data_IF_296822964309
#
_entry.id   IF_296822964309
#
_cell.length_a   1.000
_cell.length_b   1.000
_cell.length_c   1.000
_cell.angle_alpha   90.00
_cell.angle_beta   90.00
_cell.angle_gamma   90.00
#
_symmetry.space_group_name_H-M   'P 1'
#
loop_
_entity.id
_entity.type
_entity.pdbx_description
1 polymer ?
#
# COMPACT_ATOMS: atom_id res chain seq x y z
N UNK A 1 -3.93 13.87 -9.90
CA UNK A 1 -4.92 12.95 -9.52
C UNK A 1 -4.29 12.52 -8.00
N UNK A 2 -5.04 12.20 -7.27
CA UNK A 2 -4.55 11.99 -5.98
C UNK A 2 -4.66 10.22 -5.69
N UNK A 3 -3.86 9.98 -5.34
CA UNK A 3 -3.78 8.30 -4.73
C UNK A 3 -4.22 8.40 -3.21
N UNK A 4 -4.82 6.76 -3.52
CA UNK A 4 -5.25 6.34 -2.39
C UNK A 4 -4.59 5.18 -1.60
N UNK A 5 -4.89 5.33 -0.05
CA UNK A 5 -3.93 3.97 0.54
C UNK A 5 -4.77 2.89 0.66
N UNK A 6 -4.33 1.85 0.24
CA UNK A 6 -5.15 0.36 0.43
C UNK A 6 -4.39 -0.49 1.23
N UNK A 7 -5.43 -1.27 2.45
CA UNK A 7 -4.68 -2.41 3.02
C UNK A 7 -5.05 -3.50 2.04
N UNK A 8 -3.96 -4.77 1.92
CA UNK A 8 -4.24 -5.76 1.31
C UNK A 8 -3.69 -6.74 2.23
N UNK A 9 -4.69 -7.61 2.38
CA UNK A 9 -4.79 -8.56 3.03
C UNK A 9 -4.57 -10.21 2.37
N UNK A 10 -3.53 -10.46 2.32
CA UNK A 10 -3.50 -12.07 1.87
C UNK A 10 -3.50 -13.12 3.10
N UNK A 11 -4.45 -14.09 2.05
CA UNK A 11 -4.47 -15.15 3.48
C UNK A 11 -3.72 -15.71 3.96
N UNK A 12 -2.33 -16.14 3.28
CA UNK A 12 -1.30 -16.96 3.98
C UNK A 12 -0.56 -15.68 4.42
N UNK A 13 -0.16 -14.35 4.88
CA UNK A 13 0.80 -13.70 5.04
C UNK A 13 0.38 -12.35 5.74
N UNK A 14 1.49 -11.76 6.13
CA UNK A 14 0.82 -10.45 6.37
C UNK A 14 0.67 -9.29 5.60
N UNK A 15 -0.59 -8.15 6.11
CA UNK A 15 -1.24 -7.45 5.76
C UNK A 15 -0.23 -6.32 5.17
N UNK A 16 0.00 -5.68 4.16
CA UNK A 16 0.83 -4.34 3.82
C UNK A 16 -0.56 -3.44 3.05
N UNK A 17 0.39 -2.39 2.89
CA UNK A 17 -0.55 -1.37 2.37
C UNK A 17 0.53 -0.69 1.24
N UNK A 18 -0.67 -0.16 0.38
CA UNK A 18 0.15 0.73 -1.13
C UNK A 18 -0.61 1.68 -1.37
N UNK A 19 -0.42 2.33 -2.08
CA UNK A 19 -0.79 3.73 -2.26
C UNK A 19 -1.24 3.08 -4.13
N UNK A 20 -2.67 3.61 -4.73
CA UNK A 20 -3.28 3.74 -5.59
C UNK A 20 -3.94 4.38 -6.37
N UNK A 21 -4.15 4.27 -7.66
CA UNK A 21 -5.29 5.10 -8.27
C UNK A 21 -6.63 4.61 -7.88
N UNK A 22 -6.76 3.45 -7.78
CA UNK A 22 -7.80 2.49 -7.60
C UNK A 22 -7.30 0.70 -7.20
N UNK A 23 -8.63 0.51 -6.74
CA UNK A 23 -8.27 -1.07 -6.21
C UNK A 23 -7.92 -1.64 -7.03
N UNK A 24 -8.59 -1.51 -8.30
CA UNK A 24 -8.26 -2.21 -9.51
C UNK A 24 -6.72 -2.10 -9.78
N UNK A 25 -6.32 -0.61 -9.57
CA UNK A 25 -4.51 -0.76 -10.18
C UNK A 25 -3.76 -1.09 -9.16
N UNK A 26 -4.31 -1.30 -7.42
CA UNK A 26 -3.48 -1.88 -6.20
C UNK A 26 -3.57 -3.80 -6.93
N UNK A 27 -4.70 -4.04 -7.25
CA UNK A 27 -4.66 -5.54 -7.74
C UNK A 27 -3.38 -5.88 -8.70
N UNK A 28 -3.42 -4.72 -9.85
CA UNK A 28 -2.26 -5.08 -10.31
C UNK A 28 -0.91 -4.67 -10.07
N UNK A 29 -0.86 -4.16 -9.12
CA UNK A 29 0.91 -3.49 -8.18
C UNK A 29 1.04 -4.96 -7.79
N UNK A 30 -0.45 -5.34 -6.82
CA UNK A 30 0.20 -6.74 -5.87
C UNK A 30 0.56 -7.57 -6.70
N UNK A 31 -0.43 -8.40 -7.93
CA UNK A 31 0.01 -9.19 -8.64
C UNK A 31 1.36 -9.36 -9.16
N UNK A 32 1.59 -8.02 -10.29
CA UNK A 32 2.71 -8.36 -10.76
C UNK A 32 4.29 -8.03 -9.86
N UNK A 33 4.11 -7.45 -8.14
CA UNK A 33 5.41 -7.75 -7.07
C UNK A 33 5.16 -9.31 -7.12
N UNK A 34 4.51 -10.28 -7.19
CA UNK A 34 3.89 -11.27 -6.99
C UNK A 34 4.99 -12.39 -7.78
N UNK A 35 4.59 -12.27 -9.17
CA UNK A 35 5.31 -12.31 -10.37
C UNK A 35 6.72 -12.45 -10.52
N UNK A 36 6.96 -10.89 -10.04
CA UNK A 36 8.66 -10.67 -10.11
C UNK A 36 8.96 -11.43 -9.33
N UNK A 37 8.63 -11.05 -8.02
CA UNK A 37 9.36 -12.31 -6.70
C UNK A 37 9.23 -13.85 -7.04
N UNK A 38 8.53 -14.60 -8.35
CA UNK A 38 8.49 -15.94 -8.26
C UNK A 38 7.69 -16.30 -7.05
N UNK A 39 6.89 -15.70 -6.74
CA UNK A 39 5.88 -16.54 -5.98
C UNK A 39 4.53 -16.56 -6.20
N UNK A 40 3.86 -17.50 -5.67
CA UNK A 40 2.63 -17.63 -5.95
C UNK A 40 1.65 -16.55 -5.42
N UNK A 41 0.41 -16.34 -6.41
CA UNK A 41 -0.40 -15.02 -5.74
C UNK A 41 -1.60 -15.83 -5.07
N UNK A 42 -1.75 -15.21 -3.74
CA UNK A 42 -2.49 -16.00 -2.85
C UNK A 42 -4.13 -15.26 -3.00
N UNK A 43 -5.26 -15.76 -2.45
CA UNK A 43 -6.43 -15.53 -2.46
C UNK A 43 -6.13 -14.17 -1.82
N UNK A 44 -6.77 -12.73 -1.74
CA UNK A 44 -6.53 -11.48 -1.29
C UNK A 44 -7.68 -10.82 -0.83
N UNK A 45 -7.57 -9.94 -0.09
CA UNK A 45 -8.87 -8.94 -0.41
C UNK A 45 -7.94 -7.15 -0.10
N UNK A 46 -8.59 -6.45 -1.08
CA UNK A 46 -7.88 -4.95 -1.17
C UNK A 46 -9.16 -4.02 -0.35
N UNK A 47 -8.73 -2.96 0.65
CA UNK A 47 -9.79 -2.18 0.60
C UNK A 47 -9.22 -1.09 1.18
N UNK A 48 -9.89 0.31 0.20
CA UNK A 48 -9.47 1.32 0.78
C UNK A 48 -9.07 1.75 2.46
N UNK A 49 -7.92 2.20 2.93
CA UNK A 49 -7.77 2.70 4.34
C UNK A 49 -8.53 4.32 4.09
N UNK A 50 -9.82 4.58 4.53
CA UNK A 50 -10.57 5.56 4.88
C UNK A 50 -11.12 5.76 6.28
N UNK A 51 -10.86 4.56 7.08
CA UNK A 51 -10.81 4.44 8.37
C UNK A 51 -10.05 5.19 9.08
N UNK A 52 -10.52 5.89 10.47
CA UNK A 52 -9.68 7.41 10.92
C UNK A 52 -8.03 6.35 11.39
N UNK A 53 -7.55 6.14 10.58
CA UNK A 53 -5.65 6.24 11.26
C UNK A 53 -5.59 6.95 12.48
N UNK A 54 -4.70 6.13 13.17
CA UNK A 54 -4.29 7.18 14.12
C UNK A 54 -3.80 8.64 14.12
N UNK A 55 -3.68 9.43 15.10
CA UNK A 55 -3.15 10.62 14.25
C UNK A 55 -1.97 10.93 14.18
N UNK A 56 -1.01 9.88 14.93
CA UNK A 56 0.42 9.79 14.39
C UNK A 56 0.85 8.71 13.07
N UNK A 57 -0.39 8.39 12.90
CA UNK A 57 -0.73 7.36 11.41
C UNK A 57 -0.91 8.08 9.86
N UNK A 58 -1.21 9.35 10.21
CA UNK A 58 -1.42 10.60 9.29
C UNK A 58 -0.15 11.78 8.61
N UNK A 59 0.90 11.39 9.76
CA UNK A 59 2.30 11.79 9.44
C UNK A 59 3.00 11.61 7.97
N UNK A 60 2.98 12.54 6.90
CA UNK A 60 3.29 12.24 5.31
C UNK A 60 2.43 11.39 4.62
N UNK A 61 1.60 11.02 4.92
CA UNK A 61 0.24 10.38 4.24
C UNK A 61 -0.45 11.47 3.45
N UNK A 62 -0.35 12.83 3.66
CA UNK A 62 -0.71 13.75 2.34
C UNK A 62 0.16 14.16 1.36
N UNK A 63 1.08 14.29 1.66
CA UNK A 63 2.39 14.45 0.63
C UNK A 63 2.79 13.19 -0.12
N UNK A 64 2.22 12.22 0.70
CA UNK A 64 2.99 10.69 -0.32
C UNK A 64 1.28 10.69 -1.01
N UNK A 65 0.09 10.47 -0.71
CA UNK A 65 -1.21 10.17 -1.60
C UNK A 65 -0.91 11.46 -2.66
N UNK A 66 -0.39 13.20 -2.87
CA UNK A 66 -0.13 14.04 -3.60
C UNK A 66 0.65 13.50 -4.60
N UNK A 67 1.99 13.64 -4.10
CA UNK A 67 3.52 13.65 -4.96
C UNK A 67 3.98 12.46 -4.78
N UNK A 68 3.70 11.28 -3.91
CA UNK A 68 4.27 10.05 -3.79
C UNK A 68 3.76 8.73 -5.06
N UNK A 69 4.77 8.04 -5.52
CA UNK A 69 4.13 7.16 -6.49
C UNK A 69 3.65 6.19 -6.27
N UNK A 70 2.99 5.26 -6.74
CA UNK A 70 1.74 3.99 -6.63
C UNK A 70 3.08 2.90 -6.33
N UNK A 71 2.86 2.18 -5.07
CA UNK A 71 3.78 1.44 -5.27
C UNK A 71 3.11 0.66 -3.88
N UNK A 72 4.25 -0.22 -3.08
CA UNK A 72 4.07 -0.59 -1.54
C UNK A 72 4.12 0.77 -0.50
N UNK A 73 3.51 0.97 0.24
CA UNK A 73 3.49 1.83 1.42
C UNK A 73 4.04 1.39 3.00
N UNK A 74 4.83 2.20 3.67
CA UNK A 74 5.33 1.42 4.94
C UNK A 74 5.02 2.84 5.93
N UNK A 75 4.62 2.27 7.17
CA UNK A 75 4.55 3.26 8.26
C UNK A 75 5.80 3.40 8.83
N UNK A 76 6.42 4.09 9.41
CA UNK A 76 7.57 4.82 10.15
C UNK A 76 7.07 5.45 11.29
N UNK A 77 7.42 5.39 12.71
CA UNK A 77 6.83 6.30 13.71
C UNK A 77 7.65 7.52 13.46
N UNK A 78 8.79 7.46 13.20
CA UNK A 78 9.94 8.78 13.14
C UNK A 78 9.48 9.61 11.74
N UNK A 79 9.29 9.18 10.78
CA UNK A 79 9.35 9.63 9.19
C UNK A 79 7.43 9.60 8.86
N UNK A 80 7.15 8.80 9.01
CA UNK A 80 5.88 8.61 8.48
C UNK A 80 5.51 7.14 7.66
N UNK A 81 4.55 7.83 6.77
CA UNK A 81 4.19 7.21 5.35
C UNK A 81 5.66 7.48 4.29
N UNK A 82 6.24 6.07 3.56
CA UNK A 82 6.93 6.06 2.65
C UNK A 82 6.93 5.20 2.13
N UNK A 83 7.02 5.08 1.15
CA UNK A 83 7.23 3.90 -0.02
C UNK A 83 8.37 2.76 0.26
N UNK A 84 7.82 2.05 0.28
CA UNK A 84 8.70 0.43 0.61
C UNK A 84 9.60 0.60 -0.42
N UNK A 85 10.99 0.84 -0.17
CA UNK A 85 12.57 0.25 -0.85
C UNK A 85 12.64 -1.08 -1.20
N UNK A 86 11.88 -1.91 -2.28
CA UNK A 86 12.10 -3.33 -2.78
C UNK A 86 14.04 -3.45 -2.66
N UNK A 87 14.30 -3.88 -1.76
CA UNK A 87 15.97 -4.14 -1.65
C UNK A 87 16.69 -5.04 -2.57
#
# INVERSE_FOLDING_TARGET
MRLKLYRVVPEDREQLFMTAKSSHHGVTIFVSRELDEGRDCPSFTIEPVDTHLLADQQLGLEDMLTYGPWGIAEFDSFSGWQQAVSA
#
